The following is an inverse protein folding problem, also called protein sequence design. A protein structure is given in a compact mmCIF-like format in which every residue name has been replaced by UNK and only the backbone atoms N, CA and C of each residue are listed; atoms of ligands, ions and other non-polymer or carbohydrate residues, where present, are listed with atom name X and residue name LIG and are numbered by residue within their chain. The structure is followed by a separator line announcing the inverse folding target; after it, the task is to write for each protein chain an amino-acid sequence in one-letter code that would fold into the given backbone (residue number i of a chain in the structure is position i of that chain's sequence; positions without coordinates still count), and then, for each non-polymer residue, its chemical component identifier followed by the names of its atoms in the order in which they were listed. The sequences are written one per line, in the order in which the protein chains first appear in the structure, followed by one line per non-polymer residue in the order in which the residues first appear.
data_IF_766944527671
#
_entry.id   IF_766944527671
#
_cell.length_a   1.000
_cell.length_b   1.000
_cell.length_c   1.000
_cell.angle_alpha   90.00
_cell.angle_beta   90.00
_cell.angle_gamma   90.00
#
_symmetry.space_group_name_H-M   'P 1'
#
loop_
_entity.id
_entity.type
_entity.pdbx_description
1 polymer ?
#
# COMPACT_ATOMS: atom_id res chain seq x y z
N UNK A 1 -25.49 0.89 3.90
CA UNK A 1 -24.70 -0.27 3.62
C UNK A 1 -23.09 -0.09 4.13
N UNK A 2 -23.50 -0.79 5.33
CA UNK A 2 -21.97 -0.60 5.94
C UNK A 2 -21.21 -1.46 5.31
N UNK A 3 -19.73 -0.99 4.96
CA UNK A 3 -18.97 -1.15 4.28
C UNK A 3 -18.62 -2.83 4.57
N UNK A 4 -18.65 -3.89 4.52
CA UNK A 4 -18.50 -5.48 4.35
C UNK A 4 -16.65 -5.41 4.78
N UNK A 5 -16.05 -5.56 6.01
CA UNK A 5 -14.88 -6.10 6.11
C UNK A 5 -14.99 -7.59 5.25
N UNK A 6 -14.78 -7.80 3.87
CA UNK A 6 -14.11 -8.81 3.35
C UNK A 6 -12.96 -9.55 4.12
N UNK A 7 -12.50 -10.13 4.99
CA UNK A 7 -11.20 -10.59 5.43
C UNK A 7 -10.90 -12.07 4.13
N UNK A 8 -9.79 -11.57 3.19
CA UNK A 8 -9.19 -12.34 2.33
C UNK A 8 -7.72 -12.55 3.36
N UNK A 9 -7.74 -13.90 4.12
CA UNK A 9 -6.61 -13.84 4.27
C UNK A 9 -5.56 -14.83 3.29
N UNK A 10 -4.06 -14.67 3.90
CA UNK A 10 -2.84 -14.31 2.77
C UNK A 10 -2.90 -15.79 2.09
N UNK A 11 -2.99 -15.89 0.66
CA UNK A 11 -2.86 -16.77 -0.17
C UNK A 11 -2.08 -16.50 -1.43
N UNK A 12 -1.58 -17.74 -2.01
CA UNK A 12 -0.41 -17.46 -3.25
C UNK A 12 -1.58 -16.72 -4.76
N UNK A 13 -0.86 -15.80 -4.84
CA UNK A 13 -1.90 -14.53 -5.87
C UNK A 13 -1.25 -15.72 -7.31
N UNK A 14 -2.19 -16.54 -8.12
CA UNK A 14 -1.95 -16.91 -9.08
C UNK A 14 -2.22 -16.07 -10.10
N UNK A 15 -1.61 -16.07 -12.02
CA UNK A 15 -2.79 -15.59 -12.89
C UNK A 15 -3.57 -16.79 -13.08
N UNK A 16 -4.73 -16.08 -14.06
CA UNK A 16 -5.62 -17.33 -14.53
C UNK A 16 -4.88 -18.46 -15.09
N UNK A 17 -3.88 -18.12 -15.58
CA UNK A 17 -2.12 -19.35 -16.08
C UNK A 17 -2.11 -20.33 -14.77
N UNK A 18 -2.19 -20.07 -13.96
CA UNK A 18 -1.54 -20.41 -12.65
C UNK A 18 0.06 -19.92 -12.14
N UNK A 19 0.49 -19.26 -13.13
CA UNK A 19 1.94 -18.82 -13.05
C UNK A 19 1.50 -18.07 -11.92
N UNK A 20 2.41 -18.12 -10.66
CA UNK A 20 2.55 -17.74 -9.09
C UNK A 20 3.15 -16.32 -9.21
N UNK A 21 2.47 -15.04 -8.77
CA UNK A 21 2.85 -13.92 -8.71
C UNK A 21 3.44 -13.52 -7.55
N UNK A 22 3.05 -13.99 -6.43
CA UNK A 22 3.32 -13.48 -5.17
C UNK A 22 2.51 -13.54 -3.67
N UNK A 23 2.65 -13.84 -2.63
CA UNK A 23 1.63 -14.11 -1.50
C UNK A 23 1.18 -12.42 -1.28
N UNK A 24 -0.40 -12.65 -1.38
CA UNK A 24 -0.90 -11.41 -0.76
C UNK A 24 -0.81 -11.49 1.13
N UNK A 25 -0.28 -10.23 1.45
CA UNK A 25 -0.28 -9.94 2.65
C UNK A 25 -1.68 -9.12 3.22
N UNK A 26 -2.44 -9.31 4.32
CA UNK A 26 -3.04 -8.48 4.53
C UNK A 26 -4.32 -8.96 5.11
N UNK A 27 -5.23 -7.89 5.20
CA UNK A 27 -6.84 -8.36 5.07
C UNK A 27 -7.44 -6.50 4.20
N UNK A 28 -8.08 -7.20 3.06
CA UNK A 28 -8.77 -6.26 2.25
C UNK A 28 -9.88 -5.40 3.47
N UNK A 29 -10.31 -4.54 3.11
CA UNK A 29 -11.17 -3.52 3.68
C UNK A 29 -11.86 -2.83 2.37
N UNK A 30 -13.38 -2.75 2.29
CA UNK A 30 -14.07 -2.33 1.29
C UNK A 30 -14.96 -0.96 1.72
N UNK A 31 -14.71 -0.02 1.36
CA UNK A 31 -15.51 0.87 1.97
C UNK A 31 -15.55 2.09 1.48
N UNK A 32 -16.78 3.37 1.43
CA UNK A 32 -16.80 4.42 1.19
C UNK A 32 -16.46 5.50 1.95
N UNK A 33 -15.65 6.53 1.50
CA UNK A 33 -15.27 7.24 1.89
C UNK A 33 -15.23 8.95 1.36
N UNK A 34 -15.52 9.94 2.52
CA UNK A 34 -15.70 11.37 1.99
C UNK A 34 -14.36 11.66 1.89
N UNK A 35 -13.74 12.04 0.63
CA UNK A 35 -11.85 12.20 0.57
C UNK A 35 -11.57 13.52 0.08
N UNK A 36 -10.88 14.09 0.08
CA UNK A 36 -10.66 15.53 -0.73
C UNK A 36 -9.68 15.12 -1.90
N UNK A 37 -10.65 15.65 -2.87
CA UNK A 37 -10.53 15.65 -4.60
C UNK A 37 -8.87 16.45 -4.35
N UNK A 38 -7.38 15.63 -4.79
CA UNK A 38 -6.07 16.49 -4.96
C UNK A 38 -5.83 17.81 -5.97
N UNK A 39 -7.24 18.01 -7.12
CA UNK A 39 -7.00 18.50 -7.69
C UNK A 39 -8.08 19.62 -8.08
N UNK A 40 -9.48 19.23 -7.16
CA UNK A 40 -10.62 20.05 -7.29
C UNK A 40 -10.97 20.65 -5.71
N UNK A 41 -9.81 20.28 -5.06
CA UNK A 41 -10.18 20.57 -3.83
C UNK A 41 -11.26 20.40 -2.92
N UNK A 42 -12.51 19.45 -3.37
CA UNK A 42 -13.69 19.41 -3.19
C UNK A 42 -13.92 18.05 -2.35
N UNK A 43 -14.36 17.92 -1.11
CA UNK A 43 -14.93 16.43 -0.92
C UNK A 43 -15.83 15.83 -1.79
N UNK A 44 -15.65 14.51 -1.99
CA UNK A 44 -16.01 13.73 -2.85
C UNK A 44 -15.94 12.29 -2.46
N UNK A 45 -17.16 11.94 -2.54
CA UNK A 45 -17.50 10.01 -1.80
C UNK A 45 -16.90 9.11 -2.81
N UNK A 46 -15.92 8.68 -2.79
CA UNK A 46 -15.28 7.21 -3.53
C UNK A 46 -15.29 6.34 -2.74
N UNK A 47 -15.48 4.72 -3.37
CA UNK A 47 -15.07 3.80 -3.27
C UNK A 47 -13.51 3.76 -3.19
N UNK A 48 -13.33 3.11 -1.81
CA UNK A 48 -11.64 2.79 -1.45
C UNK A 48 -11.51 1.11 -1.30
N UNK A 49 -10.57 0.84 -1.57
CA UNK A 49 -10.14 -0.42 -1.44
C UNK A 49 -8.59 -0.59 -0.46
N UNK A 50 -8.76 -0.99 0.69
CA UNK A 50 -7.90 -0.47 1.67
C UNK A 50 -7.41 -2.15 2.03
N UNK A 51 -5.84 -2.26 1.98
CA UNK A 51 -4.76 -3.40 2.26
C UNK A 51 -4.49 -3.31 3.69
N UNK A 52 -5.38 -4.03 4.84
CA UNK A 52 -5.00 -3.44 6.16
C UNK A 52 -3.66 -4.76 6.24
N UNK A 53 -2.11 -4.30 6.24
CA UNK A 53 -1.32 -5.00 6.58
C UNK A 53 0.05 -4.64 7.74
N UNK A 54 0.55 -5.78 8.56
CA UNK A 54 1.55 -5.23 9.39
C UNK A 54 2.52 -4.57 8.82
N UNK A 55 3.01 -3.83 9.54
CA UNK A 55 4.22 -2.93 8.89
C UNK A 55 5.31 -4.28 8.26
N UNK A 56 5.88 -5.08 9.21
CA UNK A 56 6.40 -6.01 8.47
C UNK A 56 6.77 -7.16 6.99
N UNK A 57 4.80 -7.05 7.03
CA UNK A 57 4.32 -7.44 6.20
C UNK A 57 4.01 -6.73 4.90
N UNK A 58 4.53 -5.33 4.97
CA UNK A 58 4.20 -4.37 3.99
C UNK A 58 5.35 -4.60 4.00
N UNK A 59 6.94 -4.35 4.51
CA UNK A 59 8.03 -4.44 3.89
C UNK A 59 8.54 -6.02 2.79
N UNK A 60 7.90 -6.96 3.54
CA UNK A 60 8.04 -8.11 2.58
C UNK A 60 7.44 -7.82 1.00
N UNK A 61 6.68 -6.85 0.89
CA UNK A 61 5.84 -6.42 -0.38
C UNK A 61 6.46 -5.53 -0.71
N UNK A 62 7.61 -4.77 -0.75
CA UNK A 62 8.48 -3.65 -1.13
C UNK A 62 8.98 -4.24 -2.10
N UNK A 63 8.85 -3.51 -3.80
CA UNK A 63 9.14 -4.32 -4.83
C UNK A 63 9.82 -2.85 -5.50
N UNK A 64 11.04 -2.01 -5.29
CA UNK A 64 11.49 -1.00 -5.59
C UNK A 64 13.03 -1.24 -6.04
N UNK A 65 13.35 -2.37 -6.32
CA UNK A 65 14.54 -3.40 -6.61
C UNK A 65 14.86 -4.44 -7.13
N UNK A 66 15.21 -4.99 -8.57
CA UNK A 66 15.36 -6.79 -8.98
C UNK A 66 16.39 -6.95 -7.92
N UNK A 67 15.96 -8.38 -7.82
CA UNK A 67 16.29 -9.95 -7.24
C UNK A 67 18.19 -9.93 -7.87
N UNK A 68 17.89 -9.22 -9.25
CA UNK A 68 19.52 -9.27 -9.72
C UNK A 68 20.33 -8.63 -9.86
N UNK A 69 20.22 -7.55 -9.08
CA UNK A 69 21.14 -6.37 -8.21
C UNK A 69 22.04 -6.75 -7.72
N UNK A 70 22.56 -5.64 -7.61
CA UNK A 70 24.30 -5.72 -6.30
C UNK A 70 23.57 -6.08 -5.29
N UNK A 71 23.84 -6.99 -4.17
CA UNK A 71 23.09 -6.99 -2.61
C UNK A 71 23.20 -5.88 -1.75
N UNK A 72 24.12 -4.75 -2.01
CA UNK A 72 24.30 -3.13 -1.22
C UNK A 72 23.48 -2.33 -1.73
N UNK A 73 23.42 -2.85 -3.11
CA UNK A 73 22.39 -1.75 -3.66
C UNK A 73 21.01 -2.21 -3.17
N UNK A 74 20.55 -3.46 -2.85
CA UNK A 74 19.33 -4.01 -2.44
C UNK A 74 19.43 -3.66 -0.87
N UNK A 75 20.08 -3.97 -0.16
CA UNK A 75 20.40 -3.29 1.25
C UNK A 75 20.14 -2.38 1.70
N UNK A 76 20.73 -1.36 0.95
CA UNK A 76 20.48 0.00 0.83
C UNK A 76 18.79 0.99 0.42
N UNK A 77 18.33 0.26 -0.44
CA UNK A 77 17.19 0.37 -0.77
C UNK A 77 16.02 -0.16 0.11
N UNK A 78 16.48 -1.06 0.37
CA UNK A 78 15.29 -1.95 1.75
C UNK A 78 15.38 -1.28 3.11
N UNK A 79 16.73 -0.35 3.47
CA UNK A 79 16.90 0.99 4.29
C UNK A 79 16.04 1.71 3.90
N UNK A 80 16.13 2.42 2.73
CA UNK A 80 15.49 3.78 2.55
C UNK A 80 13.86 3.56 2.81
N UNK A 81 13.44 2.37 1.56
CA UNK A 81 11.74 2.35 2.18
C UNK A 81 11.67 1.67 3.29
N UNK A 82 12.37 1.59 4.45
CA UNK A 82 11.74 1.04 5.49
C UNK A 82 11.57 2.63 6.78
N UNK A 83 12.59 3.52 6.57
CA UNK A 83 12.61 4.95 6.74
C UNK A 83 11.86 5.68 5.86
N UNK A 84 11.61 5.24 4.93
CA UNK A 84 10.65 6.24 4.30
C UNK A 84 9.15 5.65 4.69
N UNK A 85 8.46 4.30 5.48
CA UNK A 85 7.56 4.01 5.72
C UNK A 85 7.21 4.35 7.23
N UNK A 86 8.60 4.24 7.95
CA UNK A 86 8.38 4.67 9.07
C UNK A 86 7.97 5.92 9.20
N UNK A 87 8.60 7.00 8.56
CA UNK A 87 8.32 8.49 8.35
C UNK A 87 6.90 9.14 8.70
N UNK A 88 6.18 8.23 7.68
CA UNK A 88 4.72 8.10 7.68
C UNK A 88 3.84 7.65 7.86
N UNK A 89 3.82 6.33 8.93
CA UNK A 89 3.58 5.61 9.90
C UNK A 89 2.91 6.17 10.83
N UNK A 90 4.14 7.19 11.56
CA UNK A 90 3.90 7.61 13.01
C UNK A 90 3.22 9.00 13.04
N UNK A 91 2.15 8.78 12.57
CA UNK A 91 0.91 9.58 12.81
C UNK A 91 1.11 11.46 12.79
N UNK A 92 2.02 11.74 12.95
CA UNK A 92 2.77 13.07 12.46
C UNK A 92 2.97 13.71 11.35
N UNK A 93 3.39 12.53 10.31
CA UNK A 93 3.38 12.90 9.06
C UNK A 93 2.43 12.25 8.08
N UNK A 94 1.62 12.94 7.21
CA UNK A 94 1.02 12.38 6.14
C UNK A 94 1.96 12.89 4.81
N UNK A 95 1.68 11.60 3.92
CA UNK A 95 2.31 12.03 2.62
C UNK A 95 1.38 12.75 1.95
N UNK A 96 1.85 13.84 0.87
CA UNK A 96 1.30 14.92 0.20
C UNK A 96 0.48 13.91 -0.75
N UNK A 97 0.75 12.73 -0.94
CA UNK A 97 -0.28 11.89 -2.14
C UNK A 97 -1.37 11.71 -1.30
N UNK A 98 -1.84 11.03 0.23
CA UNK A 98 -2.90 11.22 0.81
C UNK A 98 -3.72 12.45 0.71
N UNK A 99 -4.88 11.97 0.43
CA UNK A 99 -5.88 13.00 0.42
C UNK A 99 -6.64 13.20 1.84
N UNK A 100 -7.02 14.65 2.27
CA UNK A 100 -7.90 14.48 3.36
C UNK A 100 -9.22 13.67 3.58
N UNK A 101 -9.33 13.12 4.53
CA UNK A 101 -10.32 12.30 5.02
C UNK A 101 -10.04 10.63 4.63
N UNK A 102 -8.87 10.46 3.88
CA UNK A 102 -8.50 8.88 3.76
C UNK A 102 -8.11 8.50 5.11
N UNK A 103 -8.69 7.17 5.23
CA UNK A 103 -7.95 6.29 6.67
C UNK A 103 -7.28 5.20 6.06
N UNK A 104 -6.20 5.63 4.71
CA UNK A 104 -5.06 4.81 4.60
C UNK A 104 -3.70 5.57 4.56
N UNK A 105 -2.61 4.59 4.28
CA UNK A 105 -1.21 6.00 4.52
C UNK A 105 -0.29 5.63 3.78
N UNK A 106 -0.83 4.78 2.84
CA UNK A 106 -0.05 4.76 1.33
C UNK A 106 -0.79 4.38 0.41
N UNK A 107 -0.56 4.09 -0.66
CA UNK A 107 -0.88 4.22 -2.16
C UNK A 107 -0.19 2.94 -2.28
N UNK A 108 -0.82 2.38 -3.38
CA UNK A 108 -0.08 0.93 -4.32
C UNK A 108 0.12 1.42 -5.97
N UNK A 109 1.18 2.66 -5.98
CA UNK A 109 1.03 3.38 -7.25
C UNK A 109 2.33 3.87 -7.06
N UNK A 110 3.45 3.29 -7.80
CA UNK A 110 4.67 3.53 -7.55
C UNK A 110 4.97 5.50 -8.43
N UNK A 111 4.22 6.16 -8.79
CA UNK A 111 4.09 7.34 -9.37
C UNK A 111 3.68 8.25 -7.75
N UNK A 112 3.26 7.77 -6.87
CA UNK A 112 1.98 8.00 -6.28
C UNK A 112 3.15 8.12 -4.58
N UNK A 113 3.37 7.00 -4.25
CA UNK A 113 4.74 6.02 -2.91
C UNK A 113 5.37 5.07 -3.31
N UNK A 114 5.36 4.21 -3.07
CA UNK A 114 6.36 3.36 -2.77
C UNK A 114 5.71 1.66 -3.56
N UNK A 115 6.20 1.68 -4.68
CA UNK A 115 5.85 0.13 -5.36
C UNK A 115 5.71 -0.97 -4.65
N UNK A 116 4.51 -1.60 -4.24
CA UNK A 116 4.20 -2.83 -3.68
C UNK A 116 3.47 -3.89 -4.52
N UNK A 117 4.33 -4.56 -4.41
CA UNK A 117 3.21 -6.60 -5.26
C UNK A 117 3.12 -7.25 -4.01
#
# INVERSE_FOLDING_TARGET
MDGGLVRVNNYLRKSYGGTQWNTFRGSLIWKKESIKNLATSEFVDQAVVINKTSFDNYMKGIAETSDTENREKQKLVLLLAKMYTLFYINGQNTHPSIPAGASYQAIDNPDMFQKYV
#
